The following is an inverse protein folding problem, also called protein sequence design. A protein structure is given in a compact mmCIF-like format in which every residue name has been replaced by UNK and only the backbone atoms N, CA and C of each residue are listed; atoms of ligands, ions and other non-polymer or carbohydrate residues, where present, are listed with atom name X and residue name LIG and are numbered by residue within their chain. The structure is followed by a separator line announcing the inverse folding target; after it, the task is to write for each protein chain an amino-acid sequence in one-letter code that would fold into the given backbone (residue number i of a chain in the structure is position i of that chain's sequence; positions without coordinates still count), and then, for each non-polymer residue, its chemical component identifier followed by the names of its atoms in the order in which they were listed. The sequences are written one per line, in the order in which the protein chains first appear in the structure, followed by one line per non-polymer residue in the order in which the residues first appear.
data_IF_873633599312
#
_entry.id   IF_873633599312
#
_cell.length_a   1.000
_cell.length_b   1.000
_cell.length_c   1.000
_cell.angle_alpha   90.00
_cell.angle_beta   90.00
_cell.angle_gamma   90.00
#
_symmetry.space_group_name_H-M   'P 1'
#
loop_
_entity.id
_entity.type
_entity.pdbx_description
1 polymer ?
#
# COMPACT_ATOMS: atom_id res chain seq x y z
N UNK A 1 41.77 -8.19 30.28
CA UNK A 1 40.52 -8.71 30.20
C UNK A 1 39.64 -8.57 29.37
N UNK A 2 39.29 -9.11 28.27
CA UNK A 2 38.64 -8.55 27.09
C UNK A 2 37.39 -9.22 27.07
N UNK A 3 36.26 -8.43 27.34
CA UNK A 3 35.29 -8.82 27.78
C UNK A 3 34.37 -9.49 26.03
N UNK A 4 33.15 -10.55 26.48
CA UNK A 4 33.08 -11.17 25.34
C UNK A 4 32.44 -10.44 24.70
N UNK A 5 32.37 -10.57 23.24
CA UNK A 5 31.00 -9.45 22.47
C UNK A 5 29.77 -10.05 22.38
N UNK A 6 28.84 -9.84 22.58
CA UNK A 6 27.12 -10.92 22.74
C UNK A 6 27.34 -11.03 21.46
N UNK A 7 27.07 -12.78 21.55
CA UNK A 7 26.53 -13.08 19.76
C UNK A 7 25.66 -12.58 19.22
N UNK A 8 25.91 -12.04 17.50
CA UNK A 8 24.85 -11.14 16.80
C UNK A 8 23.39 -11.91 16.95
N UNK A 9 22.39 -10.99 17.86
CA UNK A 9 21.32 -11.38 17.72
C UNK A 9 20.62 -11.03 16.46
N UNK A 10 20.22 -12.45 15.84
CA UNK A 10 19.45 -12.57 14.88
C UNK A 10 18.34 -11.29 14.33
N UNK A 11 19.15 -10.50 13.83
CA UNK A 11 18.54 -9.31 13.11
C UNK A 11 16.66 -9.66 12.55
N UNK A 12 17.04 -10.93 11.83
CA UNK A 12 15.48 -11.42 10.95
C UNK A 12 14.17 -11.45 12.06
N UNK A 13 14.64 -11.62 12.78
CA UNK A 13 13.44 -12.36 13.94
C UNK A 13 12.93 -10.92 14.83
N UNK A 14 13.35 -9.72 14.81
CA UNK A 14 12.83 -8.71 15.26
C UNK A 14 12.39 -8.04 14.50
N UNK A 15 12.44 -7.95 13.09
CA UNK A 15 11.62 -7.23 11.99
C UNK A 15 10.35 -7.99 12.02
N UNK A 16 10.56 -9.48 11.92
CA UNK A 16 8.87 -10.15 12.26
C UNK A 16 7.70 -9.45 12.58
N UNK A 17 8.31 -9.58 13.93
CA UNK A 17 7.55 -8.78 15.12
C UNK A 17 7.79 -7.39 15.54
N UNK A 18 7.83 -6.84 14.45
CA UNK A 18 7.33 -4.87 14.52
C UNK A 18 6.50 -4.44 13.26
N UNK A 19 5.60 -4.19 14.05
CA UNK A 19 4.06 -3.75 13.41
C UNK A 19 4.42 -2.67 12.67
N UNK A 20 5.18 -1.99 12.58
CA UNK A 20 5.35 -0.95 11.45
C UNK A 20 5.99 -1.56 10.23
N UNK A 21 6.77 -2.95 10.57
CA UNK A 21 7.38 -3.48 8.89
C UNK A 21 6.57 -4.11 8.42
N UNK A 22 5.40 -4.59 9.21
CA UNK A 22 4.33 -5.24 8.56
C UNK A 22 3.38 -5.08 7.78
N UNK A 23 3.15 -3.63 7.56
CA UNK A 23 2.41 -2.93 6.84
C UNK A 23 2.63 -2.91 5.18
N UNK A 24 3.95 -2.99 5.25
CA UNK A 24 5.14 -2.38 3.71
C UNK A 24 5.09 -3.53 2.62
N UNK A 25 4.36 -2.41 1.59
CA UNK A 25 4.46 -3.65 0.26
C UNK A 25 5.69 -4.09 0.19
N UNK A 26 6.92 -3.97 0.01
CA UNK A 26 8.00 -5.08 0.28
C UNK A 26 7.80 -6.40 0.77
N UNK A 27 7.18 -6.23 1.80
CA UNK A 27 7.13 -7.73 2.79
C UNK A 27 5.81 -7.20 3.95
N UNK A 28 4.81 -7.29 3.27
CA UNK A 28 3.32 -6.79 4.32
C UNK A 28 1.96 -6.64 3.35
N UNK A 29 1.09 -6.45 4.65
CA UNK A 29 -0.37 -6.38 4.43
C UNK A 29 -1.09 -5.87 3.25
N UNK A 30 -0.19 -5.08 2.53
CA UNK A 30 -0.60 -4.16 1.20
C UNK A 30 -0.62 -5.15 -0.35
N UNK A 31 0.99 -5.94 0.01
CA UNK A 31 0.90 -6.61 -1.13
C UNK A 31 0.57 -8.27 -0.88
N UNK A 32 0.56 -8.51 0.06
CA UNK A 32 -0.10 -10.17 0.40
C UNK A 32 -1.79 -9.61 0.11
N UNK A 33 -2.45 -8.30 0.51
CA UNK A 33 -3.92 -7.82 0.61
C UNK A 33 -4.33 -7.99 -1.59
N UNK A 34 -3.72 -7.37 -1.78
CA UNK A 34 -3.46 -6.98 -3.22
C UNK A 34 -3.56 -8.86 -4.10
N UNK A 35 -2.40 -9.22 -3.55
CA UNK A 35 -2.51 -11.08 -4.17
C UNK A 35 -3.47 -11.90 -3.62
N UNK A 36 -4.42 -11.19 -2.32
CA UNK A 36 -5.22 -12.86 -1.84
C UNK A 36 -6.81 -11.35 -2.60
N UNK A 37 -7.24 -10.36 -2.76
CA UNK A 37 -8.14 -9.82 -3.48
C UNK A 37 -8.48 -10.64 -4.87
N UNK A 38 -7.20 -10.29 -5.77
CA UNK A 38 -7.27 -10.93 -6.73
C UNK A 38 -7.34 -12.38 -6.90
N UNK A 39 -6.62 -13.35 -6.10
CA UNK A 39 -6.81 -14.34 -5.79
C UNK A 39 -8.66 -15.27 -5.58
N UNK A 40 -8.55 -14.13 -4.18
CA UNK A 40 -10.41 -14.19 -4.30
C UNK A 40 -11.20 -14.00 -5.62
N UNK A 41 -11.16 -13.14 -6.47
CA UNK A 41 -11.81 -12.44 -7.51
C UNK A 41 -11.92 -13.84 -8.93
N UNK A 42 -10.59 -13.90 -8.91
CA UNK A 42 -10.16 -15.48 -9.57
C UNK A 42 -10.95 -16.80 -9.26
N UNK A 43 -11.11 -16.93 -8.12
CA UNK A 43 -11.63 -18.06 -8.12
C UNK A 43 -13.34 -18.31 -7.59
N UNK A 44 -13.62 -16.72 -7.92
CA UNK A 44 -15.18 -16.22 -8.36
C UNK A 44 -16.16 -15.74 -7.32
N UNK A 45 -15.35 -15.40 -5.99
CA UNK A 45 -15.71 -14.25 -5.39
C UNK A 45 -16.51 -15.20 -4.42
N UNK A 46 -16.57 -16.10 -3.65
CA UNK A 46 -17.23 -16.76 -2.80
C UNK A 46 -16.40 -17.38 -1.69
N UNK A 47 -14.98 -17.86 -1.91
CA UNK A 47 -14.27 -18.06 -0.42
C UNK A 47 -14.09 -17.27 0.65
N UNK A 48 -15.18 -17.58 1.57
CA UNK A 48 -15.19 -16.83 2.85
C UNK A 48 -13.53 -16.34 3.82
N UNK A 49 -12.68 -17.78 3.64
CA UNK A 49 -11.62 -17.79 3.94
C UNK A 49 -10.64 -16.69 3.75
N UNK A 50 -10.88 -16.50 2.14
CA UNK A 50 -9.86 -15.79 1.21
C UNK A 50 -10.47 -13.79 1.72
N UNK A 51 -11.83 -14.02 1.76
CA UNK A 51 -11.98 -12.73 2.49
C UNK A 51 -11.71 -12.34 3.47
N UNK A 52 -11.97 -12.97 4.28
CA UNK A 52 -11.44 -12.81 5.77
C UNK A 52 -10.24 -12.11 5.45
N UNK A 53 -9.46 -12.77 5.30
CA UNK A 53 -7.86 -12.68 4.96
C UNK A 53 -7.66 -11.11 4.25
N UNK A 54 -8.68 -10.57 3.02
CA UNK A 54 -8.54 -9.82 2.36
C UNK A 54 -8.85 -8.62 3.55
N UNK A 55 -9.69 -8.82 4.40
CA UNK A 55 -10.77 -7.74 5.41
C UNK A 55 -9.28 -7.93 6.52
N UNK A 56 -8.23 -8.98 6.97
CA UNK A 56 -7.49 -8.37 8.22
C UNK A 56 -6.60 -7.82 7.10
N UNK A 57 -6.27 -7.77 5.90
CA UNK A 57 -5.08 -6.73 5.32
C UNK A 57 -5.46 -5.50 5.37
N UNK A 58 -6.59 -5.42 4.92
CA UNK A 58 -7.26 -3.74 5.03
C UNK A 58 -7.38 -3.13 6.23
N UNK A 59 -7.59 -4.22 7.37
CA UNK A 59 -7.53 -3.78 8.89
C UNK A 59 -5.87 -2.92 9.15
N UNK A 60 -5.02 -3.93 8.64
CA UNK A 60 -3.65 -3.37 9.12
C UNK A 60 -3.37 -1.95 8.17
N UNK A 61 -3.37 -2.50 6.66
CA UNK A 61 -2.88 -1.50 6.27
C UNK A 61 -3.62 0.34 6.64
N UNK A 62 -5.11 0.38 6.86
CA UNK A 62 -5.50 1.55 7.28
C UNK A 62 -5.11 2.44 8.36
N UNK A 63 -4.20 1.90 9.32
CA UNK A 63 -3.99 2.21 10.25
C UNK A 63 -2.55 3.57 10.04
N UNK A 64 -2.18 3.27 8.85
CA UNK A 64 -0.88 4.33 8.23
C UNK A 64 -0.67 5.71 8.69
N UNK A 65 0.26 6.35 9.14
CA UNK A 65 -0.50 7.30 9.46
C UNK A 65 0.68 8.44 8.41
N UNK A 66 0.37 9.87 9.05
CA UNK A 66 1.08 11.14 7.93
C UNK A 66 2.58 10.84 7.72
N UNK A 67 3.34 10.03 8.79
CA UNK A 67 4.10 10.40 8.95
C UNK A 67 4.89 9.26 7.95
N UNK A 68 4.31 8.44 7.40
CA UNK A 68 4.36 6.77 6.99
C UNK A 68 5.24 7.84 5.60
N UNK A 69 6.00 6.89 4.28
CA UNK A 69 6.77 6.86 3.89
C UNK A 69 5.07 6.61 2.89
N UNK A 70 5.82 8.02 1.52
CA UNK A 70 4.51 8.18 0.10
C UNK A 70 4.36 7.09 -0.54
N UNK A 71 6.00 6.27 -0.77
CA UNK A 71 6.13 5.20 -1.58
C UNK A 71 4.87 4.36 -1.81
N UNK A 72 4.84 4.07 -3.02
CA UNK A 72 3.82 2.63 -3.51
C UNK A 72 4.51 1.68 -3.03
N UNK A 73 5.65 1.62 -3.35
CA UNK A 73 6.15 0.32 -2.94
C UNK A 73 6.57 -0.18 -1.64
N UNK A 74 6.31 1.22 -0.35
CA UNK A 74 6.36 0.55 1.00
C UNK A 74 5.71 1.48 1.83
N UNK A 75 4.43 2.37 1.20
CA UNK A 75 3.91 3.19 1.77
C UNK A 75 2.57 3.70 1.75
N UNK A 76 2.37 4.98 1.84
CA UNK A 76 1.14 5.07 1.80
C UNK A 76 0.18 4.98 0.70
N UNK A 77 0.95 5.52 -0.20
CA UNK A 77 0.47 4.83 -1.30
C UNK A 77 -0.06 3.84 -2.17
N UNK A 78 1.01 2.72 -1.98
CA UNK A 78 0.62 1.64 -1.52
C UNK A 78 -0.68 0.86 -1.07
N UNK A 79 -0.55 1.39 0.30
CA UNK A 79 -2.10 1.01 1.21
C UNK A 79 -3.46 1.85 0.37
N UNK A 80 -3.18 2.61 0.08
CA UNK A 80 -4.21 3.18 -0.78
C UNK A 80 -4.43 2.14 -1.86
N UNK A 81 -4.05 2.19 -2.71
CA UNK A 81 -3.57 1.56 -3.84
C UNK A 81 -4.80 0.01 -3.57
N UNK A 82 -4.49 -0.89 -2.61
CA UNK A 82 -4.83 -2.29 -2.09
C UNK A 82 -6.19 -1.80 -1.86
N UNK A 83 -6.43 -0.98 -1.07
CA UNK A 83 -7.98 -0.53 -0.24
C UNK A 83 -8.72 -0.47 -1.20
N UNK A 84 -8.48 0.36 -2.34
CA UNK A 84 -9.39 0.44 -3.86
C UNK A 84 -9.00 -0.58 -4.40
N UNK A 85 -8.43 -1.50 -4.24
CA UNK A 85 -8.38 -2.75 -5.46
C UNK A 85 -9.47 -3.98 -4.71
N UNK A 86 -9.55 -4.00 -3.33
CA UNK A 86 -10.26 -4.70 -2.37
C UNK A 86 -11.75 -3.59 -2.54
N UNK A 87 -12.04 -2.54 -2.46
CA UNK A 87 -13.18 -2.15 -2.69
C UNK A 87 -14.40 -2.30 -4.01
N UNK A 88 -13.24 -2.36 -5.31
CA UNK A 88 -13.58 -2.51 -6.54
C UNK A 88 -13.52 -4.16 -6.80
N UNK A 89 -13.23 -5.44 -5.95
CA UNK A 89 -13.58 -6.71 -6.35
C UNK A 89 -14.43 -7.07 -5.20
N UNK A 90 -14.19 -6.50 -4.15
CA UNK A 90 -15.59 -6.64 -3.00
C UNK A 90 -16.80 -6.52 -3.44
N UNK A 91 -16.98 -5.12 -3.25
CA UNK A 91 -17.91 -4.34 -3.75
C UNK A 91 -18.23 -3.63 -2.06
N UNK A 92 -17.40 -3.69 -1.24
CA UNK A 92 -17.55 -2.87 -0.16
C UNK A 92 -16.68 -1.71 0.31
N UNK A 93 -17.62 -0.87 0.33
CA UNK A 93 -17.86 0.54 0.16
C UNK A 93 -16.88 1.01 1.53
N UNK A 94 -16.77 0.14 2.18
CA UNK A 94 -15.67 0.22 4.02
C UNK A 94 -13.79 0.25 3.29
N UNK A 95 -13.83 -0.42 2.52
CA UNK A 95 -12.34 -0.09 1.56
C UNK A 95 -12.10 1.22 1.20
N UNK A 96 -13.30 1.06 0.67
CA UNK A 96 -13.10 2.86 -0.24
C UNK A 96 -12.60 3.99 0.79
N UNK A 97 -13.26 3.71 1.82
CA UNK A 97 -13.89 5.23 2.75
C UNK A 97 -12.11 4.94 3.37
N UNK A 98 -11.76 3.73 3.48
CA UNK A 98 -10.45 3.46 4.74
C UNK A 98 -9.25 4.10 3.63
N UNK A 99 -9.35 4.41 2.45
CA UNK A 99 -8.27 4.70 1.43
C UNK A 99 -7.97 6.18 1.58
N UNK A 100 -9.29 6.69 1.76
CA UNK A 100 -9.76 8.75 1.87
C UNK A 100 -8.56 8.82 2.67
N UNK A 101 -9.03 8.37 4.07
CA UNK A 101 -7.71 9.16 4.71
C UNK A 101 -6.05 9.08 4.90
N UNK A 102 -5.42 7.93 4.26
CA UNK A 102 -4.65 7.68 3.24
C UNK A 102 -3.78 8.26 2.32
N UNK A 103 -4.92 8.96 1.65
CA UNK A 103 -4.38 9.89 0.62
C UNK A 103 -4.63 11.38 0.89
N UNK A 104 -5.23 11.88 2.41
CA UNK A 104 -4.87 12.92 2.72
C UNK A 104 -3.72 12.74 3.73
N UNK A 105 -3.31 12.04 3.98
CA UNK A 105 -1.74 11.87 4.70
C UNK A 105 -0.82 12.25 3.81
N UNK A 106 -1.17 11.67 2.46
CA UNK A 106 -0.47 12.02 1.50
C UNK A 106 -0.22 13.36 1.01
N UNK A 107 -1.37 14.31 1.27
CA UNK A 107 -1.28 15.05 0.52
C UNK A 107 -1.27 16.50 1.53
N UNK A 108 -0.93 16.03 2.88
CA UNK A 108 -0.54 16.50 4.44
C UNK A 108 1.49 16.45 4.00
N UNK A 109 1.30 15.85 3.48
CA UNK A 109 3.22 15.38 2.65
C UNK A 109 3.88 16.51 1.85
N UNK A 110 2.81 16.92 0.99
CA UNK A 110 3.12 17.79 -0.02
C UNK A 110 3.72 18.76 -0.27
N UNK A 111 4.98 19.33 -0.75
CA UNK A 111 5.30 20.11 -0.89
C UNK A 111 5.08 21.16 -2.10
N UNK A 112 5.25 22.81 -1.81
CA UNK A 112 4.73 23.94 -3.02
C UNK A 112 6.28 24.00 -4.10
N UNK A 113 6.08 23.23 -5.09
CA UNK A 113 7.04 23.74 -6.25
C UNK A 113 6.79 24.10 -7.09
N UNK A 114 7.12 25.19 -7.49
CA UNK A 114 6.67 26.37 -9.13
C UNK A 114 5.60 26.16 -8.88
N UNK A 115 4.45 26.63 -7.87
CA UNK A 115 3.21 26.94 -7.52
C UNK A 115 2.25 25.89 -7.88
N UNK A 116 3.12 24.67 -7.78
CA UNK A 116 2.36 23.45 -7.89
C UNK A 116 2.45 22.60 -6.27
N UNK A 117 1.34 22.02 -5.67
CA UNK A 117 1.35 20.91 -4.38
C UNK A 117 1.85 19.14 -5.45
N UNK A 118 3.07 19.07 -4.93
CA UNK A 118 3.61 18.02 -5.56
C UNK A 118 3.86 16.87 -3.83
N UNK A 119 3.50 15.45 -3.90
CA UNK A 119 4.06 14.46 -3.10
C UNK A 119 5.62 14.58 -3.61
N UNK A 120 6.32 14.52 -2.26
CA UNK A 120 7.74 14.17 -2.50
C UNK A 120 8.07 12.55 -2.67
N UNK A 121 9.60 12.18 -2.97
CA UNK A 121 9.78 11.03 -3.05
C UNK A 121 9.69 10.19 -1.50
N UNK A 122 10.36 8.81 -1.71
CA UNK A 122 10.40 8.02 0.07
C UNK A 122 10.87 8.82 0.97
N UNK A 123 12.23 9.64 0.75
CA UNK A 123 12.86 9.84 1.57
C UNK A 123 12.17 11.46 2.01
N UNK A 124 11.57 12.22 0.80
CA UNK A 124 11.06 13.22 1.65
C UNK A 124 11.95 14.82 0.80
N UNK A 125 13.40 14.04 0.58
CA UNK A 125 14.40 14.79 0.26
C UNK A 125 14.00 15.95 -1.18
N UNK A 126 13.35 14.84 -1.88
CA UNK A 126 13.05 15.75 -3.25
C UNK A 126 11.89 15.33 -4.13
N UNK A 127 11.58 15.85 -5.18
CA UNK A 127 10.26 15.60 -6.06
C UNK A 127 10.84 14.93 -7.45
N UNK A 128 10.50 13.21 -7.22
CA UNK A 128 10.84 11.96 -8.27
C UNK A 128 9.65 11.98 -9.02
N UNK A 129 9.85 11.57 -10.47
CA UNK A 129 8.70 11.31 -11.23
C UNK A 129 8.44 9.71 -11.07
N UNK A 130 9.11 9.31 -10.05
CA UNK A 130 8.71 7.59 -9.98
C UNK A 130 7.49 7.03 -10.01
N UNK A 131 7.26 5.68 -10.10
CA UNK A 131 6.14 4.98 -9.40
C UNK A 131 6.47 4.42 -8.15
N UNK A 132 7.40 3.68 -8.13
CA UNK A 132 7.55 2.52 -6.89
C UNK A 132 7.61 3.53 -5.66
N UNK A 133 7.94 5.05 -5.68
CA UNK A 133 8.69 5.67 -4.80
C UNK A 133 8.82 7.27 -5.15
N UNK A 134 8.09 7.71 -6.02
CA UNK A 134 7.93 9.27 -6.33
C UNK A 134 6.54 9.28 -6.30
N UNK A 135 6.55 10.52 -6.95
CA UNK A 135 4.90 11.38 -7.34
C UNK A 135 3.90 10.72 -8.25
N UNK A 136 4.11 10.09 -8.84
CA UNK A 136 3.38 8.99 -10.09
C UNK A 136 2.88 8.11 -9.37
N UNK A 137 3.55 7.21 -8.29
CA UNK A 137 3.01 6.17 -6.96
C UNK A 137 1.69 7.27 -6.50
N UNK A 138 2.06 7.97 -5.47
CA UNK A 138 1.06 8.91 -4.98
C UNK A 138 0.17 9.60 -5.88
N UNK A 139 -0.13 9.91 -7.14
CA UNK A 139 -1.06 10.12 -8.06
C UNK A 139 -2.04 9.62 -8.42
N UNK A 140 -1.46 8.05 -8.17
CA UNK A 140 -2.51 6.97 -8.69
C UNK A 140 -3.56 6.82 -7.70
N UNK A 141 -3.13 6.59 -6.51
CA UNK A 141 -4.75 6.41 -5.70
C UNK A 141 -5.77 7.65 -6.01
N UNK A 142 -5.02 9.14 -5.80
CA UNK A 142 -5.90 10.58 -5.73
C UNK A 142 -6.53 10.41 -7.29
N UNK A 143 -5.98 9.81 -8.37
CA UNK A 143 -6.75 9.47 -9.57
C UNK A 143 -8.10 8.58 -9.60
N UNK A 144 -7.74 7.59 -9.07
CA UNK A 144 -8.44 5.98 -9.30
C UNK A 144 -10.10 6.90 -7.91
N UNK A 145 -9.21 7.52 -6.58
CA UNK A 145 -10.37 8.17 -6.07
C UNK A 145 -11.27 9.11 -6.92
N UNK A 146 -10.80 10.03 -7.78
CA UNK A 146 -11.50 10.87 -8.60
C UNK A 146 -12.33 10.54 -9.27
N UNK A 147 -11.37 9.68 -10.25
CA UNK A 147 -12.37 9.22 -11.58
C UNK A 147 -12.56 7.81 -12.02
N UNK A 148 -12.49 6.85 -10.46
CA UNK A 148 -12.50 5.35 -10.63
C UNK A 148 -11.28 5.20 -11.33
N UNK A 149 -11.48 3.75 -11.71
CA UNK A 149 -10.03 3.20 -12.89
C UNK A 149 -9.43 2.17 -12.20
N UNK A 150 -8.79 1.15 -13.25
CA UNK A 150 -7.90 0.20 -13.31
C UNK A 150 -6.72 0.51 -12.19
N UNK A 151 -5.85 -0.12 -11.69
CA UNK A 151 -4.72 0.05 -10.94
C UNK A 151 -3.56 0.41 -12.20
N UNK A 152 -2.67 1.19 -11.75
CA UNK A 152 -1.58 0.89 -12.69
C UNK A 152 -0.87 -0.01 -12.56
N UNK A 153 0.15 -0.34 -13.76
CA UNK A 153 1.24 -1.43 -14.14
C UNK A 153 0.72 -2.98 -13.23
N UNK A 154 -1.08 -2.83 -13.09
CA UNK A 154 -0.73 -4.04 -12.76
C UNK A 154 -2.01 -4.83 -13.89
N UNK A 155 -1.60 -6.07 -14.21
CA UNK A 155 -2.58 -6.95 -15.47
C UNK A 155 -3.92 -6.90 -15.17
N UNK A 156 -5.10 -6.22 -16.47
CA UNK A 156 -6.40 -5.99 -16.01
C UNK A 156 -6.87 -7.37 -16.02
N UNK A 157 -7.79 -7.92 -14.80
CA UNK A 157 -8.40 -9.43 -14.70
C UNK A 157 -9.28 -9.90 -16.20
N UNK A 158 -8.40 -9.71 -17.45
CA UNK A 158 -9.07 -10.50 -18.39
C UNK A 158 -8.80 -11.78 -18.41
N UNK A 159 -9.60 -13.17 -19.03
CA UNK A 159 -9.71 -14.70 -18.98
C UNK A 159 -7.87 -14.77 -19.17
N UNK A 160 -7.68 -15.70 -18.42
CA UNK A 160 -6.33 -16.33 -18.69
C UNK A 160 -6.75 -16.51 -20.44
N UNK A 161 -5.16 -17.05 -21.57
CA UNK A 161 -5.17 -16.84 -22.45
C UNK A 161 -5.61 -18.76 -22.44
N UNK A 162 -6.43 -18.91 -23.81
CA UNK A 162 -6.91 -20.56 -23.76
C UNK A 162 -5.75 -21.23 -23.78
#
# INVERSE_FOLDING_TARGET
MYAASPAPRNRARHLADSPELARHWRSGSSAAGTFLVRLWAATGGTGKALRDLVDGAALAVRAGRATDSPATCHGLAGNAEFLLDAAARTGDASHRAAAEPLVEHLAAQAVLRDGRLLVPDENRGTVLAEYATGLAGGLSPLLRLRADGSRAWLPEGGPAHP
#
